data_IF_890601288247
#
_entry.id   IF_890601288247
#
_cell.length_a   1.000
_cell.length_b   1.000
_cell.length_c   1.000
_cell.angle_alpha   90.00
_cell.angle_beta   90.00
_cell.angle_gamma   90.00
#
_symmetry.space_group_name_H-M   'P 1'
#
loop_
_entity.id
_entity.type
_entity.pdbx_description
1 polymer ?
#
# COMPACT_ATOMS: atom_id res chain seq x y z
N UNK A 1 3.84 -7.86 1.20
CA UNK A 1 3.07 -6.88 2.09
C UNK A 1 3.78 -5.79 2.44
N UNK A 2 4.00 -4.75 2.25
CA UNK A 2 4.77 -3.33 3.15
C UNK A 2 3.30 -2.66 3.55
N UNK A 3 3.74 -2.22 5.35
CA UNK A 3 3.28 -1.64 5.92
C UNK A 3 4.26 -0.51 6.06
N UNK A 4 3.56 0.31 6.09
CA UNK A 4 4.92 1.96 6.09
C UNK A 4 5.02 2.28 7.40
N UNK A 5 5.26 3.14 8.18
CA UNK A 5 5.44 3.95 9.45
C UNK A 5 3.98 4.67 9.24
N UNK A 6 3.07 4.61 10.41
CA UNK A 6 1.72 5.48 10.43
C UNK A 6 2.50 6.52 9.84
N UNK A 7 1.74 7.23 9.40
CA UNK A 7 1.87 9.24 9.04
C UNK A 7 0.39 9.57 9.29
N UNK A 8 0.28 10.87 9.50
CA UNK A 8 -0.78 11.66 9.52
C UNK A 8 -1.28 12.46 8.72
N UNK A 9 -0.01 12.97 7.95
CA UNK A 9 -0.26 13.66 6.66
C UNK A 9 -0.13 12.67 5.22
N UNK A 10 -1.19 13.30 4.76
CA UNK A 10 -1.38 12.31 2.67
C UNK A 10 -0.15 12.54 2.25
N UNK A 11 0.38 13.47 2.11
CA UNK A 11 1.79 13.55 1.34
C UNK A 11 2.62 12.44 1.69
N UNK A 12 2.90 12.51 3.19
CA UNK A 12 4.10 11.66 4.00
C UNK A 12 3.49 10.30 3.93
N UNK A 13 2.40 9.80 3.72
CA UNK A 13 1.63 8.85 3.77
C UNK A 13 2.13 7.72 2.43
N UNK A 14 2.25 8.80 1.50
CA UNK A 14 2.55 8.48 -0.29
C UNK A 14 4.29 8.48 -0.39
N UNK A 15 4.74 8.89 0.45
CA UNK A 15 6.76 8.68 0.38
C UNK A 15 7.05 7.33 0.29
N UNK A 16 6.31 6.42 1.16
CA UNK A 16 6.60 5.18 1.43
C UNK A 16 6.21 4.23 0.10
N UNK A 17 4.72 4.60 -0.03
CA UNK A 17 4.29 3.69 -1.48
C UNK A 17 4.59 4.16 -3.14
N UNK A 18 5.09 5.62 -2.87
CA UNK A 18 5.52 5.80 -4.21
C UNK A 18 7.29 4.96 -5.01
N UNK A 19 7.56 4.58 -3.23
CA UNK A 19 9.34 3.79 -3.58
C UNK A 19 8.84 2.41 -3.61
N UNK A 20 7.87 2.20 -2.97
CA UNK A 20 7.39 0.47 -3.39
C UNK A 20 6.66 0.43 -4.64
N UNK A 21 5.86 0.95 -5.48
CA UNK A 21 5.66 1.47 -6.80
C UNK A 21 7.02 1.16 -7.53
N UNK A 22 7.69 2.05 -7.71
CA UNK A 22 9.22 2.10 -8.04
C UNK A 22 9.76 0.86 -8.00
N UNK A 23 9.50 0.06 -7.26
CA UNK A 23 10.66 -1.26 -6.94
C UNK A 23 9.85 -2.38 -7.33
N UNK A 24 7.99 -2.37 -7.47
CA UNK A 24 7.49 -3.21 -7.95
C UNK A 24 7.60 -2.73 -9.70
N UNK A 25 7.45 -1.89 -10.09
CA UNK A 25 7.67 -2.05 -11.71
C UNK A 25 9.00 -1.99 -12.23
N UNK A 26 10.18 -2.40 -11.06
CA UNK A 26 11.36 -2.51 -11.26
C UNK A 26 11.38 -4.21 -11.54
N UNK A 27 10.68 -4.62 -10.91
CA UNK A 27 10.32 -6.17 -10.44
C UNK A 27 9.58 -6.30 -12.20
N UNK A 28 8.55 -6.17 -12.08
CA UNK A 28 8.17 -6.55 -13.60
C UNK A 28 8.82 -6.28 -14.73
N UNK A 29 10.04 -5.88 -14.64
CA UNK A 29 11.04 -6.02 -15.78
C UNK A 29 11.69 -7.31 -15.54
N UNK A 30 11.95 -7.79 -14.48
CA UNK A 30 12.58 -8.87 -14.40
C UNK A 30 11.78 -10.69 -14.58
N UNK A 31 10.82 -10.02 -13.83
CA UNK A 31 9.71 -11.53 -13.88
C UNK A 31 8.30 -10.99 -14.11
N UNK A 32 7.98 -11.79 -14.70
CA UNK A 32 6.36 -11.24 -15.70
C UNK A 32 5.62 -12.20 -15.33
N UNK A 33 5.24 -12.92 -14.16
CA UNK A 33 3.89 -13.49 -13.47
C UNK A 33 4.10 -12.44 -11.81
N UNK A 34 5.01 -11.25 -11.77
CA UNK A 34 4.65 -9.85 -10.92
C UNK A 34 3.36 -8.89 -10.90
N UNK A 35 2.04 -9.24 -11.00
CA UNK A 35 0.89 -9.12 -11.28
C UNK A 35 0.36 -8.09 -9.61
N UNK A 36 1.29 -8.65 -8.73
CA UNK A 36 0.73 -7.85 -7.39
C UNK A 36 1.33 -7.43 -6.62
N UNK A 37 0.92 -5.76 -6.22
CA UNK A 37 2.06 -4.79 -5.11
C UNK A 37 0.19 -5.24 -4.07
N UNK A 38 0.67 -5.23 -3.19
CA UNK A 38 0.01 -5.44 -1.59
C UNK A 38 0.23 -4.26 -0.56
N UNK A 39 -0.37 -3.49 -0.84
CA UNK A 39 0.24 -2.44 0.83
C UNK A 39 -0.84 -1.52 0.40
N UNK A 40 -1.29 -1.27 1.53
CA UNK A 40 -2.34 0.01 2.19
C UNK A 40 -3.35 -0.68 3.78
N UNK A 41 -3.59 -0.21 4.64
CA UNK A 41 -4.33 -0.87 5.56
C UNK A 41 -5.53 0.00 5.76
N UNK A 42 -6.35 -0.26 6.61
CA UNK A 42 -7.85 0.65 7.21
C UNK A 42 -7.49 2.22 6.94
N UNK A 43 -6.36 2.95 7.47
CA UNK A 43 -6.46 4.42 8.04
C UNK A 43 -5.06 4.94 7.14
N UNK A 44 -4.86 4.17 5.52
CA UNK A 44 -3.88 4.78 4.40
C UNK A 44 -4.24 4.07 3.13
N UNK A 45 -5.66 3.60 3.23
CA UNK A 45 -6.05 3.36 2.03
C UNK A 45 -6.33 4.06 0.98
N UNK A 46 -6.68 4.86 0.91
CA UNK A 46 -6.55 6.34 -0.03
C UNK A 46 -5.21 6.21 -0.45
N UNK A 47 -4.18 6.69 0.24
CA UNK A 47 -2.67 7.12 -0.32
C UNK A 47 -1.98 6.17 -1.14
N UNK A 48 -2.79 4.79 -0.67
CA UNK A 48 -2.08 3.39 -1.21
C UNK A 48 -2.85 3.35 -2.61
N UNK A 49 -3.89 3.54 -2.84
CA UNK A 49 -4.83 3.38 -4.17
C UNK A 49 -4.35 4.24 -4.88
N UNK A 50 -3.93 5.62 -4.53
CA UNK A 50 -3.23 6.93 -5.56
C UNK A 50 -1.66 6.84 -5.92
N UNK A 51 -1.02 5.44 -5.34
CA UNK A 51 0.18 4.98 -5.25
C UNK A 51 0.06 3.86 -6.06
N UNK A 52 -0.84 3.29 -6.34
CA UNK A 52 -0.90 1.88 -7.78
C UNK A 52 -1.21 0.61 -6.70
N UNK A 53 -1.39 0.70 -5.51
CA UNK A 53 -1.80 -0.50 -4.63
C UNK A 53 -2.67 -1.56 -5.44
N UNK A 54 -2.44 -2.20 -5.91
CA UNK A 54 -3.36 -3.80 -6.34
C UNK A 54 -4.32 -4.26 -5.26
N UNK A 55 -3.74 -4.80 -3.85
CA UNK A 55 -4.13 -5.30 -3.05
C UNK A 55 -3.88 -4.55 -1.58
N UNK A 56 -4.98 -4.10 -0.87
CA UNK A 56 -5.29 -3.39 0.23
C UNK A 56 -5.52 -4.57 1.37
N UNK A 57 -5.28 -4.32 2.62
CA UNK A 57 -5.88 -4.96 3.69
C UNK A 57 -6.64 -4.95 4.81
N UNK A 58 -8.02 -4.51 4.76
CA UNK A 58 -8.89 -3.75 5.52
C UNK A 58 -9.43 -4.59 6.65
N UNK A 59 -8.77 -4.03 7.77
CA UNK A 59 -9.45 -4.51 9.13
C UNK A 59 -10.65 -3.72 10.07
N UNK A 60 -9.81 -3.07 10.59
CA UNK A 60 -10.70 -2.21 12.00
C UNK A 60 -11.73 -1.37 10.76
N UNK A 61 -12.14 -0.81 9.89
CA UNK A 61 -12.83 -0.10 8.94
C UNK A 61 -14.25 -0.96 8.47
N UNK A 62 -13.49 -2.27 8.49
CA UNK A 62 -14.64 -3.22 7.94
C UNK A 62 -15.92 -3.57 9.54
N UNK A 63 -14.56 -4.08 10.55
CA UNK A 63 -15.30 -4.95 11.66
C UNK A 63 -14.85 -4.17 12.82
N UNK A 64 -14.36 -3.18 12.99
CA UNK A 64 -14.78 -2.04 14.35
C UNK A 64 -13.13 -2.86 14.59
N UNK A 65 -13.11 -1.95 15.94
CA UNK A 65 -12.03 -2.34 17.26
C UNK A 65 -12.41 -3.79 17.76
N UNK A 66 -11.41 -4.58 17.97
CA UNK A 66 -11.40 -5.29 18.20
C UNK A 66 -11.82 -5.22 20.03
N UNK A 67 -12.54 -6.55 20.48
CA UNK A 67 -13.29 -5.68 22.03
C UNK A 67 -12.48 -7.17 22.62
#
# INVERSE_FOLDING_TARGET
>A
MAIPKPESEPEQQKVAFRKMQLLFNRLQTEFDDIDTLSMGMSDDMQAAIECGSTMVRIGTAIFGARR
#
